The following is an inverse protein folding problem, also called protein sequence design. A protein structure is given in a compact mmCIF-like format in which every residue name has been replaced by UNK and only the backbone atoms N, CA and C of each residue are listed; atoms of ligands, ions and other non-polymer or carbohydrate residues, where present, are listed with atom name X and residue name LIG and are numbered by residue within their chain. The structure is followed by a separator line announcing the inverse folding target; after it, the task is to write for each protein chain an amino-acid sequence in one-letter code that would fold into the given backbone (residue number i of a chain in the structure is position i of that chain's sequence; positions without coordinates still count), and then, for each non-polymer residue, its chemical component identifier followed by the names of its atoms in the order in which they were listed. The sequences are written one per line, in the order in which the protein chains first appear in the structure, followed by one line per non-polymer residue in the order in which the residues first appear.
data_IF_233647204900
#
_entry.id   IF_233647204900
#
_cell.length_a   1.000
_cell.length_b   1.000
_cell.length_c   1.000
_cell.angle_alpha   90.00
_cell.angle_beta   90.00
_cell.angle_gamma   90.00
#
_symmetry.space_group_name_H-M   'P 1'
#
loop_
_entity.id
_entity.type
_entity.pdbx_description
1 polymer ?
#
# COMPACT_ATOMS: atom_id res chain seq x y z
N UNK A 1 -22.33 6.09 -3.77
CA UNK A 1 -22.15 5.40 -4.91
C UNK A 1 -21.73 4.22 -4.46
N UNK A 2 -22.30 2.62 -5.40
CA UNK A 2 -21.00 1.41 -5.26
C UNK A 2 -19.49 1.78 -5.77
N UNK A 3 -19.07 1.05 -5.24
CA UNK A 3 -17.23 0.60 -5.33
C UNK A 3 -17.06 -0.79 -6.19
N UNK A 4 -16.27 -0.34 -7.57
CA UNK A 4 -15.94 -1.80 -7.62
C UNK A 4 -14.13 -2.13 -7.25
N UNK A 5 -14.32 -3.28 -6.67
CA UNK A 5 -13.44 -4.11 -6.05
C UNK A 5 -12.24 -4.61 -6.37
N UNK A 6 -11.19 -4.80 -6.87
CA UNK A 6 -10.62 -5.71 -7.60
C UNK A 6 -9.13 -5.92 -6.09
N UNK A 7 -9.49 -6.98 -6.68
CA UNK A 7 -8.24 -8.02 -5.19
C UNK A 7 -7.26 -8.53 -6.42
N UNK A 8 -6.06 -8.14 -6.46
CA UNK A 8 -5.16 -8.56 -7.49
C UNK A 8 -4.96 -10.35 -6.80
N UNK A 9 -4.08 -11.38 -7.58
CA UNK A 9 -4.20 -12.73 -7.25
C UNK A 9 -2.65 -12.79 -7.91
N UNK A 10 -1.62 -12.48 -6.93
CA UNK A 10 -0.38 -13.34 -7.63
C UNK A 10 0.20 -14.69 -8.02
N UNK A 11 -0.67 -15.60 -7.15
CA UNK A 11 -0.74 -17.04 -8.31
C UNK A 11 -1.33 -17.08 -8.72
N UNK A 12 -2.02 -16.38 -9.13
CA UNK A 12 -3.61 -16.62 -10.47
C UNK A 12 -3.36 -15.44 -11.33
N UNK A 13 -3.90 -15.69 -12.62
CA UNK A 13 -3.70 -14.92 -14.02
C UNK A 13 -5.04 -13.89 -13.97
N UNK A 14 -5.52 -13.73 -13.03
CA UNK A 14 -6.66 -12.60 -13.16
C UNK A 14 -6.99 -11.80 -11.93
N UNK A 15 -7.77 -10.63 -12.12
CA UNK A 15 -8.34 -10.12 -10.65
C UNK A 15 -9.58 -10.88 -10.39
N UNK A 16 -9.80 -10.67 -9.02
CA UNK A 16 -10.98 -11.29 -8.48
C UNK A 16 -11.90 -9.57 -8.52
N UNK A 17 -12.98 -9.47 -9.02
CA UNK A 17 -13.87 -8.42 -9.20
C UNK A 17 -15.50 -8.47 -8.39
N UNK A 18 -15.32 -7.56 -7.43
CA UNK A 18 -16.59 -7.37 -6.68
C UNK A 18 -17.02 -5.97 -7.16
N UNK A 19 -18.49 -5.90 -6.36
CA UNK A 19 -18.84 -4.56 -6.86
C UNK A 19 -19.24 -4.70 -5.17
N UNK A 20 -18.92 -3.66 -4.30
CA UNK A 20 -19.02 -2.95 -3.02
C UNK A 20 -20.69 -2.78 -2.59
N UNK A 21 -21.29 -2.69 -1.99
CA UNK A 21 -22.43 -1.64 -1.28
C UNK A 21 -22.46 -1.07 -0.38
N UNK A 22 -22.02 0.24 -0.62
CA UNK A 22 -21.33 1.36 -0.10
C UNK A 22 -21.72 1.67 1.62
N UNK A 23 -23.17 0.68 1.48
CA UNK A 23 -24.08 1.25 2.79
C UNK A 23 -23.56 0.23 3.64
N UNK A 24 -23.95 -0.96 2.88
CA UNK A 24 -23.62 -2.16 4.09
C UNK A 24 -22.01 -2.72 3.73
N UNK A 25 -21.00 -2.31 3.04
CA UNK A 25 -19.48 -3.28 2.94
C UNK A 25 -19.80 -4.66 2.10
N UNK A 26 -20.74 -4.68 1.60
CA UNK A 26 -21.09 -6.38 1.20
C UNK A 26 -20.79 -6.57 -0.27
N UNK A 27 -19.84 -7.35 -0.42
CA UNK A 27 -19.56 -7.47 -1.36
C UNK A 27 -20.24 -8.39 -2.34
N UNK A 28 -20.47 -8.02 -3.38
CA UNK A 28 -21.14 -8.66 -4.71
C UNK A 28 -20.54 -9.22 -5.58
N UNK A 29 -20.00 -10.46 -6.21
CA UNK A 29 -18.88 -11.33 -7.10
C UNK A 29 -19.03 -10.47 -8.29
N UNK A 30 -18.47 -10.57 -8.95
CA UNK A 30 -18.89 -10.23 -10.76
C UNK A 30 -17.54 -11.45 -11.46
N UNK A 31 -17.53 -11.12 -12.58
CA UNK A 31 -17.07 -11.87 -13.31
C UNK A 31 -15.47 -11.53 -12.83
N UNK A 32 -14.63 -12.69 -12.97
CA UNK A 32 -13.14 -12.47 -12.82
C UNK A 32 -12.45 -11.41 -14.15
N UNK A 33 -11.18 -11.10 -13.60
CA UNK A 33 -10.48 -10.02 -14.87
C UNK A 33 -9.25 -10.99 -15.20
N UNK A 34 -9.47 -11.36 -16.48
CA UNK A 34 -7.91 -12.29 -16.49
C UNK A 34 -7.51 -10.81 -17.15
N UNK A 35 -6.38 -11.30 -16.51
CA UNK A 35 -5.09 -10.36 -17.17
C UNK A 35 -3.91 -10.57 -17.73
N UNK A 36 -4.10 -12.34 -17.70
CA UNK A 36 -2.73 -13.04 -18.51
C UNK A 36 -1.94 -13.23 -17.83
N UNK A 37 -1.58 -12.88 -16.70
CA UNK A 37 -0.65 -13.24 -15.96
C UNK A 37 -0.80 -13.03 -14.45
N UNK A 38 0.18 -13.27 -13.07
CA UNK A 38 0.21 -12.79 -12.36
C UNK A 38 0.43 -11.49 -11.35
N UNK A 39 -1.41 -11.05 -11.71
CA UNK A 39 -1.25 -9.20 -11.23
C UNK A 39 -0.25 -9.06 -9.33
N UNK A 40 0.39 -8.36 -9.13
CA UNK A 40 0.85 -7.51 -8.10
C UNK A 40 0.24 -6.51 -7.62
N UNK A 41 1.14 -5.58 -7.50
CA UNK A 41 0.56 -3.95 -6.89
C UNK A 41 -0.19 -3.16 -7.91
N UNK A 42 -1.24 -2.57 -7.71
CA UNK A 42 -1.92 -2.11 -8.30
C UNK A 42 -1.90 -0.63 -7.76
N UNK A 43 -2.34 0.57 -8.95
CA UNK A 43 -2.43 1.94 -8.53
C UNK A 43 -3.20 2.32 -9.58
N UNK A 44 -4.03 3.30 -9.49
CA UNK A 44 -4.67 4.16 -10.21
C UNK A 44 -4.18 5.63 -10.13
N UNK A 45 -4.91 6.49 -11.21
CA UNK A 45 -4.70 7.69 -11.56
C UNK A 45 -6.03 8.28 -10.56
N UNK A 46 -6.04 9.63 -9.80
CA UNK A 46 -6.79 10.36 -9.17
C UNK A 46 -8.43 10.43 -10.07
N UNK A 47 -8.32 10.18 -11.35
CA UNK A 47 -9.73 10.43 -11.95
C UNK A 47 -10.47 9.31 -12.25
N UNK A 48 -9.57 7.76 -11.79
CA UNK A 48 -10.05 6.61 -12.10
C UNK A 48 -10.38 6.28 -13.20
N UNK A 49 -9.66 6.62 -14.26
CA UNK A 49 -9.43 6.44 -15.72
C UNK A 49 -8.55 5.40 -15.67
N UNK A 50 -7.58 5.38 -15.29
CA UNK A 50 -6.60 3.98 -15.86
C UNK A 50 -6.24 3.37 -14.75
N UNK A 51 -5.88 1.56 -14.46
CA UNK A 51 -5.75 1.10 -13.55
C UNK A 51 -4.04 0.31 -14.06
N UNK A 52 -3.13 0.68 -13.72
CA UNK A 52 -1.62 0.58 -13.38
C UNK A 52 -0.85 -0.91 -12.58
N UNK A 53 -1.08 -1.90 -13.66
CA UNK A 53 -0.79 -3.06 -12.87
C UNK A 53 0.88 -3.64 -12.53
N UNK A 54 1.17 -4.08 -11.85
CA UNK A 54 2.61 -4.60 -12.15
C UNK A 54 2.44 -6.22 -12.07
N UNK A 55 2.61 -6.76 -13.47
CA UNK A 55 2.73 -7.76 -13.86
C UNK A 55 3.43 -9.02 -13.74
N UNK A 56 3.91 -9.00 -12.65
CA UNK A 56 5.30 -10.28 -12.04
C UNK A 56 5.88 -11.00 -12.58
N UNK A 57 4.91 -11.91 -13.21
CA UNK A 57 5.05 -12.86 -14.04
C UNK A 57 6.06 -12.58 -15.25
N UNK A 58 5.15 -11.91 -15.98
CA UNK A 58 5.88 -10.62 -17.19
C UNK A 58 6.59 -9.78 -16.88
N UNK A 59 7.35 -9.40 -15.87
CA UNK A 59 8.04 -8.20 -15.44
C UNK A 59 7.78 -7.35 -16.00
N UNK A 60 6.80 -6.73 -15.93
CA UNK A 60 6.16 -5.37 -16.98
C UNK A 60 4.70 -4.62 -16.03
N UNK A 61 5.06 -3.54 -16.11
CA UNK A 61 4.18 -3.03 -16.02
C UNK A 61 2.97 -2.34 -17.05
N UNK A 62 1.55 -2.96 -16.75
CA UNK A 62 0.60 -3.00 -17.78
C UNK A 62 -0.59 -1.65 -17.07
N UNK A 63 -0.81 -0.98 -18.16
CA UNK A 63 -2.18 -0.29 -18.11
C UNK A 63 -3.47 -0.54 -18.92
N UNK A 64 -4.45 0.23 -17.91
CA UNK A 64 -6.10 -0.38 -18.24
C UNK A 64 -6.64 0.69 -18.26
N UNK A 65 -7.32 0.67 -19.30
CA UNK A 65 -8.72 1.83 -19.10
C UNK A 65 -9.31 1.30 -18.38
N UNK A 66 -9.97 2.14 -17.09
CA UNK A 66 -11.58 1.32 -16.51
C UNK A 66 -12.76 1.82 -16.94
N UNK A 67 -13.56 1.40 -17.14
CA UNK A 67 -14.98 1.17 -17.59
C UNK A 67 -15.33 1.35 -16.79
N UNK A 68 -15.79 2.31 -15.62
CA UNK A 68 -16.54 2.95 -14.82
C UNK A 68 -18.07 2.17 -14.24
N UNK A 69 -18.59 2.49 -15.18
CA UNK A 69 -20.29 1.48 -15.44
C UNK A 69 -20.02 0.27 -15.00
N UNK A 70 -19.20 -0.38 -15.97
CA UNK A 70 -19.31 -2.29 -15.26
C UNK A 70 -18.18 -2.45 -14.79
N UNK A 71 -17.21 -1.98 -14.68
CA UNK A 71 -16.03 -2.68 -14.11
C UNK A 71 -15.31 -2.99 -14.90
N UNK A 72 -15.17 -2.92 -15.97
CA UNK A 72 -14.47 -3.95 -17.17
C UNK A 72 -13.59 -3.11 -17.08
N UNK A 73 -12.31 -3.55 -17.66
CA UNK A 73 -10.54 -3.50 -18.03
C UNK A 73 -10.07 -3.61 -19.35
N UNK A 74 -9.89 -2.64 -20.36
CA UNK A 74 -9.74 -2.86 -21.53
C UNK A 74 -7.64 -1.96 -21.31
N UNK A 75 -7.42 -3.35 -21.40
CA UNK A 75 -5.44 -3.53 -21.94
C UNK A 75 -4.82 -2.41 -23.32
N UNK A 76 -4.49 -1.01 -22.58
CA UNK A 76 -3.90 0.39 -23.63
C UNK A 76 -2.49 0.07 -23.87
N UNK A 77 -1.49 -0.33 -22.58
CA UNK A 77 -0.22 -0.55 -23.10
C UNK A 77 0.50 -1.48 -22.28
N UNK A 78 2.05 -1.47 -22.28
CA UNK A 78 2.81 -2.35 -21.21
C UNK A 78 3.89 -1.83 -21.68
N UNK A 79 5.05 -1.83 -20.39
CA UNK A 79 6.65 -1.42 -20.64
C UNK A 79 7.06 -2.76 -19.72
N UNK A 80 8.21 -2.69 -19.81
CA UNK A 80 9.35 -3.59 -18.63
C UNK A 80 9.34 -2.75 -17.67
N UNK A 81 8.99 -3.34 -16.60
CA UNK A 81 8.89 -2.81 -14.99
C UNK A 81 9.67 -3.56 -14.61
N UNK A 82 9.79 -5.03 -14.64
CA UNK A 82 10.48 -5.65 -13.26
C UNK A 82 8.92 -6.12 -12.50
N UNK A 83 9.72 -6.43 -11.25
CA UNK A 83 8.72 -6.90 -10.40
C UNK A 83 8.71 -6.23 -8.93
N UNK A 84 7.88 -5.33 -9.67
CA UNK A 84 7.80 -4.10 -8.33
C UNK A 84 6.66 -4.48 -7.07
N UNK A 85 7.24 -4.60 -5.80
CA UNK A 85 6.32 -4.81 -4.65
C UNK A 85 5.36 -3.79 -4.58
N UNK A 86 5.49 -2.50 -5.41
CA UNK A 86 4.52 -1.20 -4.65
C UNK A 86 4.72 -0.16 -6.09
N UNK A 87 3.60 0.21 -6.48
CA UNK A 87 3.06 0.83 -7.59
C UNK A 87 2.38 2.09 -6.87
N UNK A 88 2.91 3.49 -7.33
CA UNK A 88 2.16 4.61 -6.66
C UNK A 88 2.33 5.56 -7.85
N UNK A 89 0.67 6.29 -8.44
CA UNK A 89 0.85 7.96 -8.95
C UNK A 89 0.89 8.38 -7.79
N UNK A 90 1.74 10.03 -8.84
CA UNK A 90 2.26 10.85 -7.84
C UNK A 90 0.45 11.96 -8.00
N UNK A 91 0.58 12.33 -7.63
CA UNK A 91 -0.95 13.71 -6.89
C UNK A 91 -1.26 14.56 -8.74
N UNK A 92 0.05 14.44 -9.18
CA UNK A 92 -0.09 15.00 -10.35
C UNK A 92 -0.65 13.96 -11.87
N UNK A 93 -1.03 12.96 -11.08
CA UNK A 93 -1.27 12.14 -12.19
C UNK A 93 -0.37 11.77 -13.68
N UNK A 94 0.57 12.35 -13.51
CA UNK A 94 1.74 13.15 -14.24
C UNK A 94 3.01 11.54 -14.16
N UNK A 95 3.37 10.89 -13.14
CA UNK A 95 3.99 10.34 -12.71
C UNK A 95 3.71 8.85 -12.11
N UNK A 96 3.98 7.76 -12.77
CA UNK A 96 3.92 6.39 -11.78
C UNK A 96 5.61 5.75 -10.91
N UNK A 97 5.36 6.02 -9.87
CA UNK A 97 6.73 5.89 -9.28
C UNK A 97 6.37 4.01 -8.60
N UNK A 98 7.85 3.57 -9.05
CA UNK A 98 7.76 1.76 -8.33
C UNK A 98 8.79 1.24 -7.80
N UNK A 99 8.77 0.50 -6.71
CA UNK A 99 9.95 0.42 -6.32
C UNK A 99 10.22 -1.40 -6.61
N UNK A 100 12.12 -1.60 -6.26
CA UNK A 100 12.53 -2.90 -6.69
C UNK A 100 13.11 -3.50 -5.62
N UNK A 101 12.38 -4.75 -5.22
CA UNK A 101 12.93 -5.03 -4.04
C UNK A 101 14.43 -6.08 -3.79
N UNK A 102 14.77 -6.72 -5.09
CA UNK A 102 15.93 -7.22 -5.62
C UNK A 102 16.95 -6.14 -5.61
N UNK A 103 16.70 -5.14 -6.40
CA UNK A 103 17.57 -4.53 -7.56
C UNK A 103 18.05 -3.56 -6.21
N UNK A 104 17.54 -3.13 -5.17
CA UNK A 104 17.53 -1.99 -4.31
C UNK A 104 17.67 -0.44 -5.05
N UNK A 105 16.08 -0.38 -5.47
CA UNK A 105 15.98 0.89 -6.44
C UNK A 105 14.74 1.14 -6.40
N UNK A 106 14.37 2.72 -6.57
CA UNK A 106 13.27 3.38 -7.24
C UNK A 106 13.66 3.72 -8.70
N UNK A 107 11.67 3.54 -9.48
CA UNK A 107 11.61 4.20 -10.61
C UNK A 107 10.96 5.45 -10.83
N UNK A 108 10.70 6.42 -11.99
CA UNK A 108 10.01 7.28 -12.26
C UNK A 108 9.77 7.38 -13.49
N UNK A 109 8.43 6.41 -13.87
CA UNK A 109 8.02 6.69 -15.27
C UNK A 109 7.15 7.58 -15.95
N UNK A 110 6.76 8.54 -16.68
CA UNK A 110 5.95 9.41 -17.10
C UNK A 110 4.93 8.41 -17.33
N UNK A 111 3.41 9.37 -17.25
CA UNK A 111 2.06 9.01 -17.96
C UNK A 111 1.80 10.00 -19.16
N UNK A 112 0.84 9.79 -20.13
CA UNK A 112 0.91 10.72 -20.70
C UNK A 112 -0.74 10.76 -20.75
N UNK A 113 -0.85 11.48 -21.91
CA UNK A 113 -2.82 12.29 -21.36
C UNK A 113 -3.83 10.63 -21.98
N UNK A 114 -3.29 9.34 -22.41
CA UNK A 114 -3.89 8.62 -22.84
C UNK A 114 -3.49 7.40 -21.88
N UNK A 115 -2.72 7.59 -20.91
CA UNK A 115 -2.19 6.79 -19.95
C UNK A 115 -1.24 5.81 -20.33
N UNK A 116 -0.57 6.18 -21.18
CA UNK A 116 0.71 5.36 -21.59
C UNK A 116 1.57 5.67 -20.94
N UNK A 117 2.42 4.63 -20.47
CA UNK A 117 3.49 4.64 -19.63
C UNK A 117 5.06 4.94 -20.51
N UNK A 118 5.65 5.89 -19.70
CA UNK A 118 7.06 5.70 -20.74
C UNK A 118 8.02 4.77 -20.93
N UNK A 119 8.15 4.11 -22.36
CA UNK A 119 8.73 2.81 -21.88
C UNK A 119 10.05 2.55 -21.52
N UNK A 120 10.78 3.66 -21.09
CA UNK A 120 12.13 3.54 -20.53
C UNK A 120 11.49 4.36 -18.99
N UNK A 121 12.06 4.38 -17.69
CA UNK A 121 12.25 4.84 -17.03
C UNK A 121 12.62 6.55 -16.84
N UNK A 122 11.95 7.34 -16.43
CA UNK A 122 12.38 8.88 -17.05
C UNK A 122 13.58 8.84 -16.02
N UNK A 123 13.54 8.14 -14.61
CA UNK A 123 14.61 7.70 -13.93
C UNK A 123 14.66 6.85 -13.08
N UNK A 124 16.23 6.30 -13.04
CA UNK A 124 16.36 4.71 -12.17
C UNK A 124 17.07 5.39 -11.00
N UNK A 125 16.87 5.51 -9.65
CA UNK A 125 17.44 5.84 -8.43
C UNK A 125 18.02 4.43 -7.84
N UNK A 126 19.37 3.98 -7.62
CA UNK A 126 20.03 3.30 -6.38
C UNK A 126 19.43 4.02 -5.33
N UNK A 127 19.16 3.20 -4.55
CA UNK A 127 19.20 3.37 -2.91
C UNK A 127 19.80 2.18 -2.21
N UNK A 128 18.83 1.16 -1.66
CA UNK A 128 19.56 -0.35 -1.07
C UNK A 128 18.99 -1.23 -0.68
N UNK A 129 19.39 -2.47 -0.83
CA UNK A 129 18.30 -3.99 -1.00
C UNK A 129 17.30 -3.55 -0.01
N UNK A 130 16.09 -4.31 -0.73
CA UNK A 130 15.00 -4.10 0.02
C UNK A 130 13.72 -3.22 -0.14
N UNK A 131 13.83 -2.48 -1.28
CA UNK A 131 13.25 -1.06 -1.33
C UNK A 131 11.64 -2.07 -1.07
N UNK A 132 10.59 -1.31 -0.42
CA UNK A 132 9.57 -1.92 -0.26
C UNK A 132 8.25 -1.07 -0.90
N UNK A 133 8.08 -0.02 -0.61
CA UNK A 133 6.96 1.21 -1.04
C UNK A 133 7.95 2.23 -1.25
N UNK A 134 6.95 3.24 -2.14
CA UNK A 134 7.13 4.60 -2.45
C UNK A 134 5.95 5.86 -2.55
N UNK A 135 5.86 6.69 -2.01
CA UNK A 135 5.02 7.60 -2.15
C UNK A 135 5.22 9.11 -1.88
N UNK A 136 4.56 10.01 -2.25
CA UNK A 136 4.87 11.43 -1.98
C UNK A 136 4.02 11.87 -1.50
N UNK A 137 4.75 12.94 -0.52
CA UNK A 137 4.02 13.48 0.78
C UNK A 137 2.58 14.42 0.40
N UNK A 138 1.87 15.09 1.08
CA UNK A 138 0.73 15.37 0.68
C UNK A 138 0.57 16.80 -0.32
N UNK A 139 2.20 17.42 -0.32
CA UNK A 139 2.36 18.48 -1.09
C UNK A 139 3.06 18.43 -2.55
N UNK A 140 3.01 17.28 -2.67
CA UNK A 140 3.85 16.13 -4.01
C UNK A 140 5.05 16.80 -3.91
N UNK A 141 5.80 17.05 -3.06
CA UNK A 141 7.15 17.83 -3.25
C UNK A 141 8.19 16.57 -2.24
N UNK A 142 8.27 16.12 -1.84
CA UNK A 142 8.58 15.01 -1.45
C UNK A 142 8.00 13.72 -1.18
N UNK A 143 9.08 12.29 -1.69
CA UNK A 143 9.14 11.36 -1.55
C UNK A 143 9.81 10.37 -0.69
N UNK A 144 8.83 9.07 -0.25
CA UNK A 144 9.83 8.50 1.03
C UNK A 144 9.86 6.86 0.41
N UNK A 145 11.00 6.32 0.73
CA UNK A 145 11.04 5.03 0.00
C UNK A 145 11.79 3.99 1.41
N UNK A 146 11.42 3.23 2.19
CA UNK A 146 11.33 2.43 3.43
C UNK A 146 11.85 1.10 2.78
N UNK A 147 12.69 0.69 3.39
CA UNK A 147 14.02 -0.15 2.85
C UNK A 147 13.89 -1.86 4.23
N UNK A 148 13.01 -2.67 4.00
CA UNK A 148 13.25 -4.10 5.15
C UNK A 148 14.50 -3.97 5.49
N UNK A 149 14.95 -5.37 6.23
CA UNK A 149 16.40 -5.54 6.30
C UNK A 149 16.76 -6.15 5.42
N UNK A 150 18.48 -5.96 5.15
CA UNK A 150 18.96 -5.90 5.81
C UNK A 150 19.75 -4.14 5.95
N UNK A 151 19.17 -3.50 4.83
CA UNK A 151 18.96 -1.93 4.76
C UNK A 151 18.43 -1.13 5.92
N UNK A 152 17.57 -1.19 6.66
CA UNK A 152 16.84 -1.06 7.72
C UNK A 152 16.66 0.41 7.98
N UNK A 153 16.08 1.12 6.77
CA UNK A 153 15.70 2.51 6.54
C UNK A 153 14.85 3.13 5.51
N UNK A 154 14.51 4.50 6.13
CA UNK A 154 13.68 5.26 5.49
C UNK A 154 14.58 6.39 4.61
N UNK A 155 14.83 6.17 3.25
CA UNK A 155 15.41 6.99 2.21
C UNK A 155 14.55 8.03 1.50
N UNK A 156 14.51 9.61 1.83
CA UNK A 156 14.00 10.50 1.85
C UNK A 156 14.45 11.51 0.62
N UNK A 157 13.32 12.17 -0.57
CA UNK A 157 13.93 12.46 -1.62
C UNK A 157 12.87 13.80 -1.55
N UNK A 158 13.46 14.61 -2.12
CA UNK A 158 12.43 15.92 -2.80
C UNK A 158 12.40 15.51 -4.19
N UNK A 159 10.85 15.64 -4.50
CA UNK A 159 10.36 15.37 -6.06
C UNK A 159 9.97 16.61 -6.47
N UNK A 160 10.58 16.50 -7.68
CA UNK A 160 10.18 17.58 -9.00
C UNK A 160 8.63 16.94 -9.55
N UNK A 161 7.51 17.43 -9.44
CA UNK A 161 6.28 17.17 -10.08
C UNK A 161 6.23 17.65 -11.25
N UNK A 162 6.78 18.91 -11.56
CA UNK A 162 7.28 19.22 -13.15
C UNK A 162 8.07 18.49 -13.93
N UNK A 163 8.99 17.85 -13.72
CA UNK A 163 10.24 16.73 -14.25
C UNK A 163 9.62 15.49 -14.19
N UNK A 164 9.06 15.00 -12.78
CA UNK A 164 9.21 13.74 -12.27
C UNK A 164 10.28 13.24 -11.69
N UNK A 165 11.47 14.36 -11.34
CA UNK A 165 13.13 13.83 -10.41
C UNK A 165 13.12 13.94 -9.22
N UNK A 166 13.87 12.44 -8.82
CA UNK A 166 14.07 12.53 -7.49
C UNK A 166 15.42 12.89 -7.12
N UNK A 167 15.19 13.82 -5.82
CA UNK A 167 16.70 14.33 -5.82
C UNK A 167 16.97 13.62 -3.96
N UNK A 168 17.99 13.20 -3.86
CA UNK A 168 17.96 12.56 -2.76
C UNK A 168 18.33 14.07 -1.89
N UNK A 169 17.56 14.19 -0.34
CA UNK A 169 17.50 14.76 0.74
C UNK A 169 18.87 15.33 1.63
N UNK A 170 18.79 15.95 2.37
CA UNK A 170 19.34 16.25 3.51
C UNK A 170 18.90 16.17 4.88
N UNK A 171 18.80 14.82 5.90
CA UNK A 171 19.96 13.88 5.17
C UNK A 171 18.86 13.12 4.30
N UNK A 172 19.95 12.63 3.40
CA UNK A 172 19.70 11.10 2.84
C UNK A 172 18.41 10.42 2.93
N UNK A 173 18.50 9.49 4.32
CA UNK A 173 17.61 8.61 5.13
C UNK A 173 17.31 8.74 6.32
N UNK A 174 16.83 8.31 7.18
CA UNK A 174 16.91 8.21 8.12
C UNK A 174 16.59 6.49 8.62
N UNK A 175 17.61 5.89 10.03
CA UNK A 175 17.51 4.50 10.35
C UNK A 175 16.97 4.34 11.73
N UNK A 176 16.32 3.43 11.65
CA UNK A 176 16.03 2.80 13.49
C UNK A 176 17.34 2.58 14.03
N UNK A 177 17.39 2.95 15.28
CA UNK A 177 18.17 1.74 16.30
C UNK A 177 18.43 0.75 16.68
N UNK A 178 17.30 0.39 16.11
CA UNK A 178 17.21 -1.52 16.27
C UNK A 178 16.66 -2.24 14.76
N UNK A 179 16.94 -3.43 14.68
CA UNK A 179 16.30 -4.34 13.47
C UNK A 179 14.81 -4.22 13.04
N UNK A 180 14.49 -3.17 12.60
CA UNK A 180 12.88 -2.78 12.67
C UNK A 180 12.46 -3.46 10.76
N UNK A 181 13.25 -2.83 10.23
CA UNK A 181 12.94 -3.18 8.84
C UNK A 181 11.81 -2.20 7.78
N UNK A 182 11.71 -1.03 7.96
CA UNK A 182 10.70 -0.21 7.44
C UNK A 182 9.86 -0.59 5.81
N UNK A 183 8.73 -0.95 5.94
CA UNK A 183 8.35 -1.81 4.82
C UNK A 183 7.27 -0.82 3.79
N UNK A 184 6.04 -0.02 4.95
CA UNK A 184 4.95 0.28 4.37
C UNK A 184 5.17 1.56 4.96
N UNK A 185 4.00 2.67 4.94
CA UNK A 185 4.11 3.77 5.56
C UNK A 185 2.41 4.77 5.21
N UNK A 186 2.26 5.50 5.91
CA UNK A 186 0.88 6.17 5.83
C UNK A 186 1.27 7.47 6.69
N UNK A 187 0.81 8.45 5.93
CA UNK A 187 0.52 9.83 6.07
C UNK A 187 -0.56 10.14 7.26
N UNK A 188 -0.51 10.74 8.33
CA UNK A 188 -1.37 11.42 8.91
C UNK A 188 -2.31 12.05 8.44
N UNK A 189 -3.35 12.53 7.94
CA UNK A 189 -4.64 12.74 7.00
C UNK A 189 -4.32 14.51 7.08
N UNK A 190 -4.54 15.15 8.51
CA UNK A 190 -4.08 16.47 8.92
C UNK A 190 -3.16 17.01 9.97
N UNK A 191 -2.74 16.01 10.24
CA UNK A 191 -0.65 16.41 11.24
C UNK A 191 0.29 16.23 10.34
N UNK A 192 1.06 16.86 10.39
CA UNK A 192 2.78 16.60 10.00
C UNK A 192 3.60 15.01 10.85
N UNK A 193 2.71 14.52 10.81
CA UNK A 193 3.15 12.97 10.98
C UNK A 193 3.45 11.63 10.07
N UNK A 194 4.24 10.70 9.74
CA UNK A 194 4.14 9.55 8.98
C UNK A 194 4.14 8.34 9.95
N UNK A 195 3.62 7.08 9.70
CA UNK A 195 4.12 6.17 10.81
C UNK A 195 4.34 5.04 9.37
N UNK A 196 5.30 4.36 9.83
CA UNK A 196 5.57 3.32 9.17
C UNK A 196 5.25 1.82 10.00
N UNK A 197 5.05 0.36 8.78
CA UNK A 197 5.45 -0.66 9.53
C UNK A 197 6.48 -0.91 9.40
N UNK A 198 7.03 -1.80 10.37
CA UNK A 198 8.41 -2.32 10.26
C UNK A 198 8.13 -3.93 10.09
N UNK A 199 8.66 -4.47 9.29
CA UNK A 199 8.48 -6.33 8.56
C UNK A 199 8.87 -6.54 9.58
N UNK A 200 10.36 -6.46 9.91
CA UNK A 200 11.53 -7.82 10.51
C UNK A 200 10.91 -7.60 12.45
N UNK A 201 10.80 -6.12 13.18
CA UNK A 201 11.09 -6.01 14.26
C UNK A 201 9.57 -6.37 14.57
N UNK A 202 8.42 -6.32 13.63
CA UNK A 202 7.05 -6.70 13.96
C UNK A 202 6.36 -5.28 14.66
N UNK A 203 6.62 -4.17 14.36
CA UNK A 203 6.38 -2.94 15.24
C UNK A 203 5.80 -1.82 14.06
N UNK A 204 5.48 -0.32 14.61
CA UNK A 204 4.90 0.70 14.19
C UNK A 204 5.79 1.67 14.88
N UNK A 205 6.43 2.43 13.95
CA UNK A 205 7.04 3.31 13.98
C UNK A 205 6.30 5.18 13.80
N UNK A 206 6.71 5.99 14.57
CA UNK A 206 5.99 7.32 14.51
C UNK A 206 7.20 8.39 14.47
N UNK A 207 6.49 9.22 13.64
CA UNK A 207 7.78 9.86 12.96
C UNK A 207 7.12 11.65 12.97
N UNK A 208 7.60 12.35 12.98
CA UNK A 208 7.63 13.82 13.13
C UNK A 208 8.03 13.97 11.65
N UNK A 209 7.14 14.66 10.33
CA UNK A 209 7.39 15.21 9.26
C UNK A 209 7.80 16.48 9.21
N UNK A 210 8.77 17.15 8.92
CA UNK A 210 8.90 18.36 8.20
C UNK A 210 8.46 18.70 6.94
N UNK A 211 7.50 19.36 6.86
CA UNK A 211 7.09 19.65 5.89
C UNK A 211 7.91 20.67 4.92
N UNK A 212 8.88 21.49 5.43
CA UNK A 212 9.45 22.02 4.92
C UNK A 212 10.84 21.61 4.02
N UNK A 213 10.98 21.04 5.07
CA UNK A 213 12.31 20.04 4.50
C UNK A 213 12.49 18.58 3.72
N UNK A 214 10.87 18.09 4.44
CA UNK A 214 10.82 17.13 3.75
C UNK A 214 11.78 15.61 4.29
N UNK A 215 11.64 15.65 5.89
CA UNK A 215 12.92 15.32 6.63
C UNK A 215 11.75 14.44 8.18
N UNK A 216 12.37 13.33 7.86
CA UNK A 216 11.49 12.48 9.44
C UNK A 216 12.49 12.29 10.88
N UNK A 217 11.39 12.85 11.74
CA UNK A 217 12.27 11.93 13.10
C UNK A 217 11.58 11.26 14.18
N UNK A 218 11.75 10.30 14.17
CA UNK A 218 11.07 9.36 15.00
C UNK A 218 11.39 9.58 16.16
N UNK A 219 9.94 9.11 16.98
CA UNK A 219 9.92 9.50 18.16
C UNK A 219 9.24 8.34 19.29
N UNK A 220 8.68 7.42 18.23
CA UNK A 220 8.15 6.13 18.95
C UNK A 220 8.29 5.38 18.46
N UNK A 221 8.23 3.74 18.51
CA UNK A 221 8.41 2.82 18.10
C UNK A 221 7.76 1.60 19.08
N UNK A 222 6.48 1.13 18.46
CA UNK A 222 5.43 0.41 19.34
C UNK A 222 5.19 -0.96 18.80
N UNK A 223 5.24 -2.03 19.38
CA UNK A 223 4.83 -3.43 19.45
C UNK A 223 3.72 -3.84 18.44
N UNK A 224 3.42 -4.48 17.41
CA UNK A 224 2.11 -5.27 17.13
C UNK A 224 2.14 -6.36 17.41
N UNK A 225 2.86 -6.93 18.68
CA UNK A 225 2.54 -8.16 18.96
C UNK A 225 2.16 -8.19 20.26
N UNK A 226 1.80 -9.22 20.90
CA UNK A 226 1.32 -9.51 22.23
C UNK A 226 3.19 -9.53 22.80
N UNK A 227 3.14 -8.95 24.07
CA UNK A 227 4.54 -9.49 24.63
C UNK A 227 5.15 -10.92 25.27
N UNK A 228 6.10 -10.99 24.87
CA UNK A 228 6.49 -12.83 24.81
C UNK A 228 6.35 -13.66 23.99
N UNK A 229 5.57 -13.07 22.56
CA UNK A 229 5.27 -13.52 21.50
C UNK A 229 7.08 -14.10 20.67
N UNK A 230 6.92 -15.54 20.33
CA UNK A 230 8.09 -15.85 19.63
C UNK A 230 8.22 -15.53 18.24
N UNK A 231 9.24 -14.82 17.80
CA UNK A 231 9.46 -13.85 16.89
C UNK A 231 9.64 -14.99 15.40
N UNK A 232 9.51 -16.15 15.68
CA UNK A 232 10.47 -16.88 14.74
C UNK A 232 8.99 -17.23 13.84
N UNK A 233 9.22 -16.84 12.69
CA UNK A 233 7.73 -16.58 11.12
C UNK A 233 7.40 -15.33 11.77
N UNK A 234 7.31 -14.85 12.37
CA UNK A 234 6.22 -13.36 12.30
C UNK A 234 7.20 -12.71 11.11
N UNK A 235 5.99 -11.62 11.05
CA UNK A 235 6.31 -10.62 10.31
C UNK A 235 5.36 -9.25 10.21
N UNK A 236 5.49 -7.76 10.11
CA UNK A 236 4.50 -7.13 9.36
C UNK A 236 4.15 -7.28 7.74
N UNK A 237 3.14 -6.30 6.99
CA UNK A 237 2.64 -6.68 6.07
C UNK A 237 2.63 -4.93 5.62
N UNK A 238 1.54 -4.56 6.24
CA UNK A 238 0.32 -3.92 5.69
C UNK A 238 0.43 -2.17 6.97
N UNK A 239 0.27 -0.97 6.57
CA UNK A 239 -0.64 0.06 7.32
C UNK A 239 -1.11 0.44 6.88
N UNK A 240 -2.55 0.86 7.47
CA UNK A 240 -3.56 1.98 7.43
C UNK A 240 -4.19 2.63 8.39
N UNK A 241 -4.52 3.57 8.05
CA UNK A 241 -5.17 5.17 9.14
C UNK A 241 -6.26 4.95 8.39
N UNK A 242 -7.56 5.11 9.77
CA UNK A 242 -8.67 5.89 8.95
C UNK A 242 -8.66 7.10 8.85
N UNK A 243 -9.38 7.84 7.91
CA UNK A 243 -9.34 8.96 7.25
C UNK A 243 -9.41 10.47 7.86
N UNK A 244 -9.90 10.03 9.20
CA UNK A 244 -9.80 10.85 10.25
C UNK A 244 -8.76 11.04 11.25
N UNK A 245 -7.54 10.31 10.69
CA UNK A 245 -6.22 9.65 11.44
C UNK A 245 -6.59 9.29 13.08
N UNK A 246 -8.04 9.02 13.56
CA UNK A 246 -8.19 8.69 15.04
C UNK A 246 -7.65 6.98 15.12
N UNK A 247 -7.30 6.36 13.99
CA UNK A 247 -7.25 5.25 14.51
C UNK A 247 -6.05 4.23 13.12
N UNK A 248 -5.08 3.32 13.64
CA UNK A 248 -4.49 3.29 12.97
C UNK A 248 -4.21 1.45 12.62
N UNK A 249 -4.09 0.43 11.78
CA UNK A 249 -4.15 -0.61 11.27
C UNK A 249 -2.93 -1.20 11.14
N UNK A 250 -2.15 -2.08 11.53
CA UNK A 250 -1.12 -3.01 10.75
C UNK A 250 -1.42 -4.50 10.68
N UNK A 251 -1.24 -4.89 10.00
CA UNK A 251 -1.39 -6.46 9.53
C UNK A 251 0.13 -7.11 10.25
N UNK A 252 0.04 -8.56 10.86
CA UNK A 252 0.85 -9.83 11.38
C UNK A 252 1.23 -10.62 10.67
N UNK A 253 1.60 -11.09 10.02
CA UNK A 253 1.85 -12.52 9.31
C UNK A 253 2.67 -13.60 10.17
N UNK A 254 1.92 -14.74 10.06
CA UNK A 254 2.35 -15.71 11.18
C UNK A 254 1.58 -15.51 12.14
N UNK A 255 1.47 -14.34 13.04
CA UNK A 255 0.32 -14.37 14.02
C UNK A 255 -0.85 -14.08 13.58
N UNK A 256 -1.31 -13.49 12.30
CA UNK A 256 -2.45 -13.42 11.44
C UNK A 256 -3.76 -12.91 11.83
N UNK A 257 -3.08 -11.64 12.36
CA UNK A 257 -3.99 -10.39 13.13
C UNK A 257 -3.79 -8.73 12.76
N UNK A 258 -4.85 -8.33 12.50
CA UNK A 258 -4.62 -6.86 12.36
C UNK A 258 -4.21 -6.28 13.75
N UNK A 259 -3.36 -5.65 14.13
CA UNK A 259 -3.15 -4.60 15.43
C UNK A 259 -4.15 -3.15 15.69
N UNK A 260 -4.50 -2.69 15.98
CA UNK A 260 -5.03 -1.61 15.97
C UNK A 260 -4.65 -0.97 17.35
N UNK A 261 -4.38 0.55 16.56
CA UNK A 261 -3.81 1.58 17.91
C UNK A 261 -4.68 2.59 17.72
N UNK A 262 -4.86 3.45 18.84
CA UNK A 262 -5.57 4.90 19.16
C UNK A 262 -4.08 5.83 19.01
N UNK A 263 -4.41 6.82 18.04
CA UNK A 263 -3.90 8.01 17.68
C UNK A 263 -4.16 8.90 18.62
N UNK A 264 -2.82 9.22 19.40
CA UNK A 264 -3.11 10.43 20.24
C UNK A 264 -2.77 11.10 20.01
N UNK A 265 -3.59 12.75 21.10
CA UNK A 265 -3.10 14.36 20.44
C UNK A 265 -1.74 14.38 19.89
N UNK A 266 -0.71 14.27 20.91
CA UNK A 266 0.42 14.40 20.34
C UNK A 266 1.34 13.59 19.25
N UNK A 267 0.41 12.74 18.99
CA UNK A 267 0.86 11.77 17.84
C UNK A 267 1.26 10.46 17.89
N UNK A 268 1.80 10.25 19.39
CA UNK A 268 1.69 8.72 19.95
C UNK A 268 0.69 7.75 19.36
N UNK A 269 0.99 6.36 19.19
CA UNK A 269 0.22 5.32 19.23
C UNK A 269 -0.32 4.52 20.63
N UNK A 270 -1.37 4.23 20.58
CA UNK A 270 -1.98 3.44 21.71
C UNK A 270 -2.37 2.02 21.42
N UNK A 271 -2.40 1.07 21.62
CA UNK A 271 -2.15 -0.18 21.04
C UNK A 271 -3.65 -0.52 22.09
N UNK A 272 -4.73 -0.49 21.28
CA UNK A 272 -5.90 -0.73 21.20
C UNK A 272 -6.50 -2.14 21.60
N UNK A 273 -6.25 -3.14 20.16
CA UNK A 273 -6.74 -4.29 20.28
C UNK A 273 -5.87 -5.38 19.19
N UNK A 274 -5.98 -6.61 18.75
CA UNK A 274 -5.45 -7.71 18.00
C UNK A 274 -6.65 -8.10 17.59
N UNK A 275 -7.40 -8.25 16.26
CA UNK A 275 -8.39 -9.14 15.83
C UNK A 275 -7.64 -9.89 14.89
N UNK A 276 -8.21 -11.38 15.09
CA UNK A 276 -7.89 -12.26 14.09
C UNK A 276 -8.27 -11.88 13.06
N UNK A 277 -7.57 -12.32 12.01
CA UNK A 277 -7.45 -12.71 10.58
C UNK A 277 -7.34 -13.75 9.71
N UNK A 278 -7.17 -13.79 8.06
CA UNK A 278 -6.65 -15.09 7.36
C UNK A 278 -5.21 -14.85 7.41
N UNK A 279 -5.16 -16.38 7.49
CA UNK A 279 -3.29 -16.09 7.09
C UNK A 279 -2.73 -15.99 6.28
N UNK A 280 -1.65 -14.96 7.22
CA UNK A 280 -0.76 -14.28 5.89
C UNK A 280 -1.68 -12.44 5.70
N UNK A 281 -1.86 -11.99 6.65
CA UNK A 281 -2.64 -11.04 5.74
C UNK A 281 -1.98 -9.78 5.37
N UNK A 282 -1.12 -10.24 3.76
CA UNK A 282 -0.13 -9.52 3.24
C UNK A 282 -0.65 -7.91 2.77
N UNK A 283 -1.59 -8.06 2.62
CA UNK A 283 -2.48 -6.67 2.35
C UNK A 283 -4.00 -6.29 2.47
N UNK A 284 -4.14 -5.19 2.94
CA UNK A 284 -5.46 -4.74 3.84
C UNK A 284 -5.26 -3.44 3.19
N UNK A 285 -7.20 -2.59 2.81
CA UNK A 285 -7.44 -1.52 3.02
C UNK A 285 -8.70 -1.23 3.64
N UNK A 286 -8.52 0.49 3.51
CA UNK A 286 -10.30 0.78 4.17
C UNK A 286 -10.94 1.20 3.31
N UNK A 287 -12.41 1.03 2.65
CA UNK A 287 -12.86 1.74 1.42
C UNK A 287 -12.80 3.07 1.88
N UNK A 288 -13.20 3.74 0.40
CA UNK A 288 -13.80 4.87 0.25
C UNK A 288 -13.91 5.90 1.28
N UNK A 289 -15.43 5.27 1.94
CA UNK A 289 -15.95 5.91 3.11
C UNK A 289 -15.44 5.80 4.00
N UNK A 290 -14.49 5.05 4.46
CA UNK A 290 -14.45 4.95 5.79
C UNK A 290 -14.68 4.06 6.91
N UNK A 291 -15.61 3.46 6.31
CA UNK A 291 -17.01 2.22 7.26
C UNK A 291 -16.42 1.25 7.35
N UNK A 292 -15.49 0.36 6.64
CA UNK A 292 -15.39 -0.81 5.97
C UNK A 292 -14.00 -1.04 5.80
N UNK A 293 -13.40 -2.42 6.02
CA UNK A 293 -11.69 -2.81 6.10
C UNK A 293 -11.88 -4.10 5.69
N UNK A 294 -10.88 -4.47 4.57
CA UNK A 294 -11.22 -5.73 4.02
C UNK A 294 -9.66 -6.26 3.97
N UNK A 295 -9.19 -7.58 4.74
CA UNK A 295 -8.00 -8.19 4.57
C UNK A 295 -7.74 -9.32 3.67
N UNK A 296 -6.92 -9.54 3.24
CA UNK A 296 -6.23 -10.49 2.02
C UNK A 296 -5.53 -11.47 2.84
N UNK A 297 -5.95 -12.39 3.15
CA UNK A 297 -5.43 -13.93 3.11
C UNK A 297 -4.31 -14.38 2.16
N UNK A 298 -3.21 -13.97 1.96
CA UNK A 298 -2.43 -14.52 0.94
C UNK A 298 -2.32 -16.02 0.80
N UNK A 299 -2.13 -16.66 1.84
CA UNK A 299 -2.24 -18.14 1.93
C UNK A 299 -3.62 -19.06 1.94
N UNK A 300 -4.20 -18.03 2.29
CA UNK A 300 -5.70 -19.09 2.29
C UNK A 300 -6.68 -18.54 0.72
N UNK A 301 -6.19 -17.54 0.22
CA UNK A 301 -7.04 -17.17 -1.58
C UNK A 301 -8.59 -16.92 -0.63
N UNK A 302 -8.68 -16.27 0.41
CA UNK A 302 -9.76 -15.19 0.87
C UNK A 302 -9.70 -14.00 1.39
N UNK A 303 -10.80 -13.19 1.20
CA UNK A 303 -10.90 -11.81 1.90
C UNK A 303 -11.67 -11.56 2.98
N UNK A 304 -11.58 -11.04 3.94
CA UNK A 304 -12.15 -11.08 4.95
C UNK A 304 -12.55 -9.03 5.41
N UNK A 305 -14.11 -9.39 5.21
CA UNK A 305 -14.47 -7.86 5.94
C UNK A 305 -14.77 -7.62 7.53
N UNK A 306 -14.34 -6.50 7.29
CA UNK A 306 -15.06 -5.89 8.52
C UNK A 306 -15.71 -4.44 8.58
N UNK A 307 -16.62 -4.26 9.61
CA UNK A 307 -16.58 -2.75 10.05
C UNK A 307 -16.35 -1.81 10.84
N UNK A 308 -15.85 -0.97 10.24
CA UNK A 308 -15.02 0.10 11.29
C UNK A 308 -16.15 0.72 12.45
N UNK A 309 -16.26 -0.18 13.65
CA UNK A 309 -17.39 0.76 14.64
C UNK A 309 -17.17 1.85 15.42
N UNK A 310 -17.56 2.01 16.25
CA UNK A 310 -17.14 3.27 17.41
C UNK A 310 -15.90 3.42 17.43
N UNK A 311 -15.26 3.91 17.99
CA UNK A 311 -13.78 4.09 18.89
C UNK A 311 -12.49 3.16 17.59
N UNK A 312 -12.63 2.94 16.12
CA UNK A 312 -11.80 2.00 15.94
C UNK A 312 -12.32 0.60 15.58
N UNK A 313 -13.02 0.19 16.23
CA UNK A 313 -13.41 -1.10 16.89
C UNK A 313 -13.77 -2.22 15.54
N UNK A 314 -12.78 -2.98 15.32
CA UNK A 314 -13.08 -3.91 14.02
C UNK A 314 -14.59 -4.93 14.02
N UNK A 315 -15.43 -5.27 13.57
CA UNK A 315 -16.14 -6.03 13.69
C UNK A 315 -16.51 -6.43 12.36
N UNK A 316 -15.87 -8.30 12.77
CA UNK A 316 -16.55 -9.27 11.33
C UNK A 316 -17.38 -9.04 11.02
N UNK A 317 -17.81 -9.24 9.58
CA UNK A 317 -18.94 -9.31 8.78
C UNK A 317 -18.47 -10.54 8.07
N UNK A 318 -17.65 -10.62 6.63
CA UNK A 318 -18.23 -11.81 5.90
C UNK A 318 -16.66 -11.96 5.43
N UNK A 319 -16.66 -13.49 4.66
CA UNK A 319 -15.24 -13.41 4.27
C UNK A 319 -15.51 -14.12 2.78
N UNK A 320 -15.26 -14.15 1.30
CA UNK A 320 -15.15 -13.90 -0.12
C UNK A 320 -13.90 -14.83 -0.46
N UNK A 321 -14.25 -15.79 -1.59
CA UNK A 321 -12.97 -16.47 -2.01
C UNK A 321 -12.95 -15.89 -3.22
N UNK A 322 -11.39 -15.45 -3.25
CA UNK A 322 -10.56 -14.74 -4.45
C UNK A 322 -9.35 -15.65 -4.87
N UNK A 323 -8.84 -15.16 -5.59
CA UNK A 323 -7.90 -16.26 -6.56
C UNK A 323 -6.67 -16.68 -5.38
N UNK A 324 -5.75 -17.30 -6.08
CA UNK A 324 -4.60 -17.80 -5.42
C UNK A 324 -3.47 -16.73 -5.16
N UNK A 325 -2.79 -16.42 -3.87
CA UNK A 325 -1.97 -15.33 -3.56
C UNK A 325 -2.29 -13.60 -3.49
N UNK A 326 -3.74 -14.05 -3.04
CA UNK A 326 -4.16 -12.42 -2.53
C UNK A 326 -3.19 -11.25 -2.13
N UNK A 327 -3.17 -10.46 -3.04
CA UNK A 327 -1.81 -9.42 -2.86
C UNK A 327 -1.79 -8.08 -2.69
N UNK A 328 -3.18 -7.68 -3.35
CA UNK A 328 -3.50 -6.17 -3.47
C UNK A 328 -5.04 -5.89 -3.59
N UNK A 329 -5.59 -4.81 -2.86
CA UNK A 329 -7.11 -4.76 -2.96
C UNK A 329 -7.12 -2.53 -3.28
N UNK A 330 -7.77 -2.87 -4.57
CA UNK A 330 -8.28 -1.46 -5.19
C UNK A 330 -9.27 -0.85 -5.22
N UNK A 331 -10.07 -0.33 -4.96
CA UNK A 331 -11.68 0.49 -4.83
C UNK A 331 -11.61 1.47 -6.24
N UNK A 332 -12.67 1.19 -6.65
CA UNK A 332 -12.84 2.28 -8.32
C UNK A 332 -14.54 2.34 -7.62
N UNK A 333 -14.71 3.92 -7.94
CA UNK A 333 -16.02 4.51 -7.83
C UNK A 333 -16.92 4.37 -9.32
N UNK A 334 -17.82 3.39 -8.69
CA UNK A 334 -18.51 3.17 -9.87
C UNK A 334 -19.61 4.58 -10.51
N UNK A 335 -19.27 4.96 -12.13
CA UNK A 335 -19.48 6.16 -12.24
C UNK A 335 -21.21 6.67 -12.41
#
# INVERSE_FOLDING_TARGET
MPYHVYVSNSGSTFLSHFLMDESTGALTAKADIDMGGGPGALATDSKQRWLFACMRSQQAFVTYAIDRNTGGLARISGVSGGSAPYLYVDDSDSYLLATYYGDGAASVHGIDGDGNLSAEPLQWVETAGHAHSVQTDRSNRFAFVPHTMPANAIYQFRFDAGSGQLTANDPAFIQPETPEGPRHFVFHPTKDLLYSVNEDGCTVSAHHFDPDQGTLTSFQVISTLPTGTDMEGMSTAEIKMTHDGAHLYASNRGHNTLAHFRVIEDGTLELVDRYETEAVPRFFDIDPTGRFLYSAGQNTGRLVSYRIGDAGVLEPMATYDVGDGPLWIQFVQQA
#
